data_IF_339385241045
#
_entry.id   IF_339385241045
#
_cell.length_a   1.000
_cell.length_b   1.000
_cell.length_c   1.000
_cell.angle_alpha   90.00
_cell.angle_beta   90.00
_cell.angle_gamma   90.00
#
_symmetry.space_group_name_H-M   'P 1'
#
loop_
_entity.id
_entity.type
_entity.pdbx_description
1 polymer ?
#
# COMPACT_ATOMS: atom_id res chain seq x y z
N UNK A 1 41.74 -4.41 -0.88
CA UNK A 1 40.87 -4.64 -1.73
C UNK A 1 40.02 -5.82 -2.00
N UNK A 2 40.24 -6.93 -1.17
CA UNK A 2 39.08 -7.93 -0.76
C UNK A 2 38.03 -7.45 -0.08
N UNK A 3 38.30 -6.57 0.77
CA UNK A 3 37.18 -6.19 1.83
C UNK A 3 36.75 -5.19 1.50
N UNK A 4 36.78 -4.34 0.51
CA UNK A 4 36.02 -3.24 -0.36
C UNK A 4 35.03 -3.80 -1.19
N UNK A 5 35.37 -4.78 -1.87
CA UNK A 5 34.25 -5.46 -2.71
C UNK A 5 33.05 -6.48 -1.75
N UNK A 6 33.39 -6.80 -0.71
CA UNK A 6 32.22 -7.28 0.29
C UNK A 6 31.33 -6.28 0.96
N UNK A 7 32.19 -4.62 1.39
CA UNK A 7 31.06 -4.23 1.95
C UNK A 7 30.39 -2.97 0.75
N UNK A 8 30.71 -3.16 -0.39
CA UNK A 8 29.80 -2.47 -1.46
C UNK A 8 28.76 -3.71 -1.72
N UNK A 9 29.16 -4.20 -1.79
CA UNK A 9 27.95 -5.75 -2.02
C UNK A 9 26.81 -5.70 -1.00
N UNK A 10 26.84 -5.42 0.23
CA UNK A 10 26.06 -5.19 1.36
C UNK A 10 25.32 -4.17 1.02
N UNK A 11 26.17 -3.31 0.96
CA UNK A 11 25.25 -1.78 0.78
C UNK A 11 24.09 -1.87 -0.37
N UNK A 12 24.39 -2.23 -1.11
CA UNK A 12 23.54 -2.87 -2.40
C UNK A 12 22.11 -3.53 -2.16
N UNK A 13 22.07 -4.61 -1.31
CA UNK A 13 21.10 -5.15 -0.99
C UNK A 13 20.43 -4.30 -0.09
N UNK A 14 20.65 -3.82 0.84
CA UNK A 14 20.21 -3.33 1.39
C UNK A 14 19.00 -1.55 0.77
N UNK A 15 19.21 -1.63 -0.42
CA UNK A 15 18.55 -0.52 -1.01
C UNK A 15 17.11 -1.19 -1.65
N UNK A 16 16.79 -2.35 -1.37
CA UNK A 16 15.75 -2.95 -2.41
C UNK A 16 14.07 -3.55 -1.47
N UNK A 17 13.64 -2.91 -1.02
CA UNK A 17 12.31 -2.32 -0.46
C UNK A 17 11.18 -2.31 -1.79
N UNK A 18 10.88 -3.52 -2.61
CA UNK A 18 9.71 -3.74 -3.85
C UNK A 18 8.50 -3.82 -3.33
N UNK A 19 7.96 -3.34 -3.29
CA UNK A 19 6.56 -3.37 -2.53
C UNK A 19 5.46 -3.09 -3.67
N UNK A 20 4.49 -4.15 -4.09
CA UNK A 20 3.62 -4.25 -5.37
C UNK A 20 2.87 -3.05 -5.10
N UNK A 21 2.92 -1.69 -5.62
CA UNK A 21 1.25 -1.06 -5.26
C UNK A 21 0.20 -0.99 -6.46
N UNK A 22 -0.75 -1.43 -4.83
CA UNK A 22 -2.04 -1.23 -5.68
C UNK A 22 -2.53 -0.09 -6.74
N UNK A 23 -2.39 -0.94 -7.95
CA UNK A 23 -2.86 -0.17 -9.38
C UNK A 23 -4.19 0.98 -9.17
N UNK A 24 -5.00 0.33 -8.18
CA UNK A 24 -6.34 1.43 -7.49
C UNK A 24 -6.43 1.80 -6.38
N UNK A 25 -6.72 2.64 -5.92
CA UNK A 25 -7.16 3.07 -4.76
C UNK A 25 -8.87 3.69 -4.17
N UNK A 26 -9.73 3.50 -3.38
CA UNK A 26 -10.65 4.50 -3.47
C UNK A 26 -10.82 4.39 -2.00
N UNK A 27 -11.66 5.85 -1.74
CA UNK A 27 -11.72 6.37 -0.53
C UNK A 27 -13.42 5.82 -0.33
N UNK A 28 -13.27 5.01 0.90
CA UNK A 28 -14.50 3.80 1.46
C UNK A 28 -15.30 4.86 2.98
N UNK A 29 -16.10 4.66 2.71
CA UNK A 29 -16.71 5.28 4.61
C UNK A 29 -17.66 4.45 4.80
N UNK A 30 -18.26 4.37 6.11
CA UNK A 30 -19.24 3.52 6.43
C UNK A 30 -18.82 1.71 6.92
N UNK A 31 -17.52 2.08 6.54
CA UNK A 31 -17.08 0.22 6.82
C UNK A 31 -17.50 -0.41 7.80
N UNK A 32 -18.30 -1.18 7.92
CA UNK A 32 -18.78 -2.30 8.95
C UNK A 32 -18.16 -3.62 8.65
N UNK A 33 -17.23 -4.18 9.67
CA UNK A 33 -16.42 -5.28 9.76
C UNK A 33 -17.44 -5.96 10.89
N UNK A 34 -18.30 -6.93 9.64
CA UNK A 34 -19.41 -8.33 10.52
C UNK A 34 -18.51 -8.51 11.95
N UNK A 35 -18.99 -8.63 12.49
CA UNK A 35 -18.76 -9.61 13.73
C UNK A 35 -17.74 -10.91 13.90
N UNK A 36 -16.47 -11.23 14.49
CA UNK A 36 -15.90 -12.42 14.17
C UNK A 36 -16.50 -13.83 14.26
N UNK A 37 -17.14 -14.18 13.19
CA UNK A 37 -17.60 -15.27 12.91
C UNK A 37 -17.08 -16.46 12.16
N UNK A 38 -16.66 -17.71 13.01
CA UNK A 38 -15.57 -18.35 12.37
C UNK A 38 -16.22 -20.02 13.32
N UNK A 39 -15.76 -20.88 12.39
CA UNK A 39 -16.02 -22.25 13.16
C UNK A 39 -14.39 -22.22 14.08
N UNK A 40 -14.88 -23.04 14.71
CA UNK A 40 -12.88 -23.46 15.32
C UNK A 40 -12.14 -24.10 15.18
N UNK A 41 -12.27 -24.52 13.32
CA UNK A 41 -11.24 -24.91 12.32
C UNK A 41 -11.04 -23.21 11.85
N UNK A 42 -11.83 -21.90 11.46
CA UNK A 42 -11.23 -20.98 11.14
C UNK A 42 -11.93 -20.02 11.83
N UNK A 43 -11.30 -19.56 11.91
CA UNK A 43 -12.00 -17.83 13.33
C UNK A 43 -11.72 -16.47 12.19
N UNK A 44 -11.48 -16.59 11.05
CA UNK A 44 -11.87 -15.63 10.31
C UNK A 44 -12.35 -15.93 8.76
N UNK A 45 -13.18 -16.97 8.48
CA UNK A 45 -13.46 -17.46 7.35
C UNK A 45 -15.16 -17.63 7.16
N UNK A 46 -15.73 -17.10 8.23
CA UNK A 46 -17.62 -17.07 8.22
C UNK A 46 -17.71 -15.91 7.20
N UNK A 47 -18.31 -15.61 5.91
CA UNK A 47 -18.74 -14.95 5.65
C UNK A 47 -18.65 -13.05 5.81
N UNK A 48 -18.09 -12.69 6.05
CA UNK A 48 -18.37 -11.22 6.64
C UNK A 48 -18.18 -10.30 5.37
N UNK A 49 -19.92 -9.71 5.50
CA UNK A 49 -20.24 -9.28 4.12
C UNK A 49 -19.56 -7.42 5.14
N UNK A 50 -18.20 -7.13 3.75
CA UNK A 50 -17.74 -6.04 4.06
C UNK A 50 -18.72 -4.96 3.21
N UNK A 51 -20.01 -4.44 4.16
CA UNK A 51 -20.70 -2.82 3.60
C UNK A 51 -19.24 -2.06 3.43
N UNK A 52 -19.58 -1.48 2.52
CA UNK A 52 -19.04 0.08 3.08
C UNK A 52 -19.50 0.83 1.57
N UNK A 53 -19.71 2.32 1.52
CA UNK A 53 -19.89 3.08 0.47
C UNK A 53 -18.43 3.47 0.09
N UNK A 54 -18.37 3.98 -1.64
CA UNK A 54 -17.29 4.35 -1.90
C UNK A 54 -17.72 5.63 -2.22
N UNK A 55 -17.03 6.69 -1.81
CA UNK A 55 -17.04 8.20 -1.88
C UNK A 55 -16.19 8.92 -3.28
N UNK A 56 -16.98 8.79 -4.15
CA UNK A 56 -16.61 9.33 -5.63
C UNK A 56 -15.48 10.55 -5.63
N UNK A 57 -16.25 11.36 -5.06
CA UNK A 57 -15.50 12.94 -4.73
C UNK A 57 -14.26 12.68 -4.09
N UNK A 58 -14.39 12.49 -3.08
CA UNK A 58 -12.98 11.76 -2.37
C UNK A 58 -11.97 11.00 -2.70
N UNK A 59 -12.48 10.41 -3.70
CA UNK A 59 -11.77 9.01 -4.17
C UNK A 59 -10.85 10.19 -5.39
N UNK A 60 -11.66 10.69 -6.17
CA UNK A 60 -11.02 11.95 -7.58
C UNK A 60 -9.88 12.79 -6.66
N UNK A 61 -10.57 13.87 -5.42
CA UNK A 61 -9.67 14.40 -4.58
C UNK A 61 -7.90 14.04 -4.69
N UNK A 62 -8.10 12.79 -4.00
CA UNK A 62 -7.26 11.85 -3.59
C UNK A 62 -6.04 11.57 -5.09
N UNK A 63 -7.02 10.98 -5.95
CA UNK A 63 -6.26 10.75 -7.01
C UNK A 63 -5.72 12.26 -7.53
N UNK A 64 -6.21 13.36 -7.64
CA UNK A 64 -5.94 14.51 -7.76
C UNK A 64 -4.40 14.63 -6.99
N UNK A 65 -4.13 14.39 -5.79
CA UNK A 65 -3.05 14.66 -4.91
C UNK A 65 -2.15 13.62 -5.31
N UNK A 66 -2.87 12.49 -5.66
CA UNK A 66 -1.27 11.08 -6.08
C UNK A 66 -0.84 11.60 -7.36
N UNK A 67 -1.31 11.91 -8.10
CA UNK A 67 -1.13 11.81 -9.77
C UNK A 67 -0.11 13.58 -9.78
N UNK A 68 0.02 14.34 -8.69
CA UNK A 68 0.75 15.65 -8.32
C UNK A 68 2.17 14.93 -7.61
N UNK A 69 2.12 14.15 -6.98
CA UNK A 69 3.31 14.11 -6.41
C UNK A 69 4.57 13.57 -7.05
N UNK A 70 5.62 13.48 -7.12
CA UNK A 70 6.98 13.85 -6.85
C UNK A 70 7.55 15.47 -7.54
N UNK A 71 6.94 16.35 -7.12
CA UNK A 71 6.93 17.98 -7.12
C UNK A 71 8.04 17.92 -5.59
N UNK A 72 8.13 17.10 -5.10
CA UNK A 72 9.20 17.09 -3.45
C UNK A 72 10.60 16.48 -3.30
N UNK A 73 11.16 16.93 -1.95
CA UNK A 73 12.26 16.01 -1.51
C UNK A 73 12.41 14.92 -0.51
N UNK A 74 11.01 14.56 -0.10
CA UNK A 74 10.81 13.98 0.99
C UNK A 74 10.27 12.53 0.53
N UNK A 75 10.64 11.54 1.61
CA UNK A 75 10.30 10.36 0.57
C UNK A 75 8.83 10.08 0.23
N UNK A 76 7.56 10.22 0.54
CA UNK A 76 6.56 10.30 0.10
C UNK A 76 6.14 11.22 -0.96
N UNK A 77 7.06 12.35 -1.03
CA UNK A 77 6.84 12.71 -2.60
C UNK A 77 7.01 12.14 -3.19
N UNK A 78 8.63 11.17 -3.16
CA UNK A 78 8.75 10.27 -4.47
C UNK A 78 8.38 8.99 -4.57
N UNK A 79 7.44 8.80 -5.11
CA UNK A 79 6.70 7.05 -5.05
C UNK A 79 7.14 6.97 -6.25
N UNK A 80 7.68 6.28 -7.02
CA UNK A 80 7.70 5.63 -8.40
C UNK A 80 6.43 4.51 -8.68
N UNK A 81 5.49 5.21 -9.44
CA UNK A 81 5.07 4.41 -10.03
C UNK A 81 5.52 3.01 -10.80
N UNK A 82 5.48 1.82 -10.86
CA UNK A 82 6.28 1.37 -11.38
C UNK A 82 5.17 0.50 -12.94
N UNK A 83 5.36 1.35 -13.86
CA UNK A 83 4.80 0.66 -15.57
C UNK A 83 4.58 -0.49 -15.61
#
# INVERSE_FOLDING_TARGET
>A
MQYFAGAVFLLALASQVMADLHSSAVCVSGRQIGHPGGTPFSPGMGGFPKTYEILLDATDCACGYYRRRNTGNKQWDQCPDFA
#
